data_IF_369366903168
#
_entry.id   IF_369366903168
#
_cell.length_a   1.000
_cell.length_b   1.000
_cell.length_c   1.000
_cell.angle_alpha   90.00
_cell.angle_beta   90.00
_cell.angle_gamma   90.00
#
_symmetry.space_group_name_H-M   'P 1'
#
loop_
_entity.id
_entity.type
_entity.pdbx_description
1 polymer ?
#
# COMPACT_ATOMS: atom_id res chain seq x y z
N UNK A 1 49.84 -13.17 -23.65
CA UNK A 1 49.16 -13.89 -22.71
C UNK A 1 48.88 -13.01 -21.64
N UNK A 2 47.87 -11.92 -22.10
CA UNK A 2 46.70 -12.15 -22.48
C UNK A 2 45.84 -13.10 -21.07
N UNK A 3 44.95 -12.68 -20.23
CA UNK A 3 43.55 -12.20 -19.93
C UNK A 3 43.66 -11.79 -18.90
N UNK A 4 42.98 -11.27 -18.35
CA UNK A 4 41.72 -10.09 -16.85
C UNK A 4 41.84 -11.26 -15.56
N UNK A 5 42.47 -11.17 -14.45
CA UNK A 5 41.77 -11.31 -13.06
C UNK A 5 40.75 -10.51 -12.68
N UNK A 6 39.44 -9.71 -13.12
CA UNK A 6 38.60 -9.26 -12.42
C UNK A 6 36.84 -9.87 -12.82
N UNK A 7 36.34 -10.00 -11.56
CA UNK A 7 35.14 -10.27 -11.49
C UNK A 7 34.64 -10.72 -10.71
N UNK A 8 34.52 -11.13 -9.54
CA UNK A 8 33.56 -11.85 -8.52
C UNK A 8 33.61 -11.55 -7.07
N UNK A 9 34.08 -10.51 -6.34
CA UNK A 9 34.15 -10.14 -5.44
C UNK A 9 32.95 -8.75 -5.03
N UNK A 10 32.46 -8.31 -6.36
CA UNK A 10 31.69 -6.82 -6.67
C UNK A 10 30.23 -7.60 -6.32
N UNK A 11 30.03 -8.36 -6.57
CA UNK A 11 28.08 -8.65 -6.58
C UNK A 11 27.64 -8.91 -5.22
N UNK A 12 28.30 -9.14 -4.60
CA UNK A 12 27.72 -9.06 -3.38
C UNK A 12 27.36 -8.15 -2.32
N UNK A 13 28.22 -6.95 -2.79
CA UNK A 13 27.84 -5.30 -2.55
C UNK A 13 26.42 -4.97 -3.01
N UNK A 14 25.85 -5.70 -3.92
CA UNK A 14 24.86 -4.31 -4.30
C UNK A 14 23.43 -5.05 -3.95
N UNK A 15 22.97 -6.13 -3.08
CA UNK A 15 22.41 -6.54 -2.36
C UNK A 15 21.68 -5.81 -0.87
N UNK A 16 22.78 -5.04 -0.74
CA UNK A 16 22.99 -4.59 1.02
C UNK A 16 22.19 -3.04 0.81
N UNK A 17 21.97 -2.10 -0.33
CA UNK A 17 21.71 -1.06 -0.77
C UNK A 17 19.97 -1.17 -0.79
N UNK A 18 19.44 -2.29 -1.03
CA UNK A 18 18.09 -2.29 -0.56
C UNK A 18 17.09 -1.90 0.64
N UNK A 19 18.17 -2.17 1.73
CA UNK A 19 18.02 -1.99 3.63
C UNK A 19 18.01 -0.47 3.91
N UNK A 20 18.37 0.23 2.87
CA UNK A 20 18.65 1.51 4.09
C UNK A 20 17.69 2.56 2.90
N UNK A 21 16.50 2.37 2.88
CA UNK A 21 15.17 3.54 2.73
C UNK A 21 13.94 2.90 3.55
N UNK A 22 13.71 3.96 4.14
CA UNK A 22 12.19 3.84 5.11
C UNK A 22 12.36 3.18 6.09
N UNK A 23 12.88 3.55 7.45
CA UNK A 23 12.67 3.55 8.92
C UNK A 23 11.94 4.66 8.74
N UNK A 24 10.78 5.21 7.98
CA UNK A 24 10.20 6.56 8.68
C UNK A 24 9.34 6.55 10.37
N UNK A 25 9.68 7.53 11.04
CA UNK A 25 9.54 7.49 12.11
C UNK A 25 8.30 6.95 12.15
N UNK A 26 7.43 5.79 12.90
CA UNK A 26 6.31 5.46 13.37
C UNK A 26 5.88 6.57 14.09
N UNK A 27 4.75 7.19 13.82
CA UNK A 27 3.68 8.15 13.85
C UNK A 27 2.63 6.83 15.28
N UNK A 28 2.34 7.40 16.09
CA UNK A 28 1.18 6.92 16.96
C UNK A 28 0.48 5.82 16.04
N UNK A 29 0.13 4.32 16.33
CA UNK A 29 -0.55 3.28 15.55
C UNK A 29 -1.98 3.71 15.48
N UNK A 30 -2.87 4.79 16.23
CA UNK A 30 -3.34 5.20 16.60
C UNK A 30 -4.55 5.76 15.74
N UNK A 31 -3.66 6.70 14.85
CA UNK A 31 -4.40 7.44 13.62
C UNK A 31 -4.21 7.12 12.27
N UNK A 32 -3.96 5.62 11.93
CA UNK A 32 -3.33 5.22 10.69
C UNK A 32 -5.00 5.35 9.66
N UNK A 33 -5.35 6.29 8.67
CA UNK A 33 -6.67 6.14 8.06
C UNK A 33 -7.02 4.69 7.73
N UNK A 34 -8.11 4.15 7.63
CA UNK A 34 -7.96 2.51 6.76
C UNK A 34 -9.63 2.71 7.04
N UNK A 35 -9.81 1.34 5.84
CA UNK A 35 -11.20 0.75 5.90
C UNK A 35 -11.47 -0.10 5.53
N UNK A 36 -12.31 -1.03 6.89
CA UNK A 36 -12.94 -2.46 6.96
C UNK A 36 -13.59 -2.83 5.75
N UNK A 37 -13.95 -3.59 5.53
CA UNK A 37 -15.14 -4.12 4.95
C UNK A 37 -16.08 -4.43 5.09
N UNK A 38 -17.18 -3.51 4.45
CA UNK A 38 -18.75 -3.86 5.15
C UNK A 38 -19.07 -5.48 4.51
N UNK A 39 -20.24 -5.65 5.54
CA UNK A 39 -20.69 -6.91 5.58
C UNK A 39 -21.33 -6.88 3.97
N UNK A 40 -21.01 -7.81 3.22
CA UNK A 40 -22.37 -8.45 1.98
C UNK A 40 -21.62 -7.54 1.19
N UNK A 41 -20.41 -7.43 0.83
CA UNK A 41 -19.78 -6.59 -0.39
C UNK A 41 -18.01 -7.12 -0.61
N UNK A 42 -17.91 -7.18 -1.96
CA UNK A 42 -18.02 -7.71 -2.78
C UNK A 42 -17.93 -9.36 -2.91
N UNK A 43 -16.72 -9.89 -2.27
CA UNK A 43 -15.90 -11.52 -2.38
C UNK A 43 -15.82 -11.28 -0.91
N UNK A 44 -16.08 -12.19 -0.39
CA UNK A 44 -15.71 -12.55 0.81
C UNK A 44 -14.33 -12.69 1.12
N UNK A 45 -13.74 -13.63 -0.03
CA UNK A 45 -12.64 -13.82 0.20
C UNK A 45 -11.21 -12.23 -0.34
N UNK A 46 -11.85 -11.36 -0.88
CA UNK A 46 -11.41 -9.98 -1.21
C UNK A 46 -11.08 -8.84 -0.01
N UNK A 47 -13.08 -9.24 0.98
CA UNK A 47 -13.13 -8.90 2.45
C UNK A 47 -12.37 -8.73 3.00
N UNK A 48 -11.90 -10.47 3.38
CA UNK A 48 -11.25 -11.27 4.17
C UNK A 48 -9.52 -10.49 3.93
N UNK A 49 -9.34 -10.60 2.75
CA UNK A 49 -7.68 -9.79 2.59
C UNK A 49 -7.75 -8.87 3.07
N UNK A 50 -8.47 -7.74 2.59
CA UNK A 50 -8.51 -6.35 2.89
C UNK A 50 -8.38 -6.10 4.51
N UNK A 51 -9.22 -6.73 5.14
CA UNK A 51 -9.14 -6.61 7.02
C UNK A 51 -8.28 -7.53 7.52
N UNK A 52 -7.38 -8.60 6.95
CA UNK A 52 -5.86 -8.88 7.14
C UNK A 52 -5.09 -7.53 6.86
N UNK A 53 -4.99 -6.92 5.88
CA UNK A 53 -4.32 -6.23 5.32
C UNK A 53 -4.58 -4.91 6.39
N UNK A 54 -5.83 -4.69 6.85
CA UNK A 54 -5.62 -3.46 7.70
C UNK A 54 -5.32 -3.52 9.13
N UNK A 55 -5.24 -5.04 9.63
CA UNK A 55 -3.94 -5.41 10.68
C UNK A 55 -3.04 -5.21 10.96
N UNK A 56 -2.49 -5.49 9.64
CA UNK A 56 -1.01 -5.20 9.67
C UNK A 56 -0.43 -3.57 9.24
N UNK A 57 -1.63 -2.84 8.48
CA UNK A 57 -1.75 -1.20 8.41
C UNK A 57 -1.78 -0.95 9.55
N UNK A 58 -2.48 -1.04 10.83
CA UNK A 58 -2.48 -0.28 11.30
C UNK A 58 -1.12 -0.40 12.84
N UNK A 59 -0.65 -1.54 12.22
CA UNK A 59 0.33 -1.84 13.00
C UNK A 59 2.08 -1.26 12.37
N UNK A 60 1.56 -0.57 11.63
CA UNK A 60 2.91 0.02 10.49
C UNK A 60 3.32 -0.82 9.80
N UNK A 61 3.11 -1.93 9.32
CA UNK A 61 3.50 -2.98 8.75
C UNK A 61 3.17 -2.52 7.07
N UNK A 62 3.67 -1.65 6.92
CA UNK A 62 3.41 -0.89 5.12
C UNK A 62 3.94 -2.47 4.41
N UNK A 63 4.75 -3.07 4.36
CA UNK A 63 5.42 -3.56 3.44
C UNK A 63 4.57 -5.07 3.29
N UNK A 64 4.24 -5.21 4.20
CA UNK A 64 3.61 -6.22 4.30
C UNK A 64 1.94 -5.96 4.24
N UNK A 65 1.55 -5.09 4.67
CA UNK A 65 -0.22 -4.84 4.15
C UNK A 65 -0.23 -4.44 2.70
N UNK A 66 0.71 -3.76 1.99
CA UNK A 66 0.71 -3.65 0.83
C UNK A 66 0.37 -4.50 -0.43
N UNK A 67 1.58 -5.94 -0.08
CA UNK A 67 0.51 -6.93 -1.22
C UNK A 67 -0.59 -7.76 -0.66
N UNK A 68 -1.09 -7.91 0.33
CA UNK A 68 -2.15 -8.25 1.08
C UNK A 68 -3.30 -7.27 0.21
N UNK A 69 -3.62 -5.75 0.31
CA UNK A 69 -4.14 -4.69 -0.21
C UNK A 69 -3.93 -5.38 -1.88
N UNK A 70 -3.46 -5.87 -2.54
CA UNK A 70 -3.38 -6.03 -3.33
C UNK A 70 -3.50 -7.64 -4.08
N UNK A 71 -3.69 -8.18 -3.42
CA UNK A 71 -3.88 -10.07 -3.23
C UNK A 71 -5.83 -9.60 -3.27
N UNK A 72 -6.44 -8.37 -2.25
CA UNK A 72 -8.01 -8.22 -2.34
C UNK A 72 -7.94 -7.93 -3.76
N UNK A 73 -7.47 -6.90 -4.39
CA UNK A 73 -7.32 -6.37 -5.93
C UNK A 73 -7.83 -7.39 -6.50
N UNK A 74 -6.80 -8.30 -7.01
CA UNK A 74 -6.82 -9.29 -7.81
C UNK A 74 -8.22 -10.46 -7.76
N UNK A 75 -8.86 -10.29 -6.34
CA UNK A 75 -9.95 -11.15 -6.05
C UNK A 75 -10.84 -10.16 -6.26
N UNK A 76 -10.86 -8.94 -6.59
CA UNK A 76 -12.13 -8.04 -6.65
C UNK A 76 -11.34 -6.49 -7.01
N UNK A 77 -11.92 -6.04 -8.36
CA UNK A 77 -10.50 -5.34 -8.94
C UNK A 77 -11.75 -4.04 -8.94
N UNK A 78 -13.20 -3.76 -8.15
CA UNK A 78 -13.95 -2.70 -7.95
C UNK A 78 -14.31 -2.78 -6.59
N UNK A 79 -13.16 -3.18 -5.41
CA UNK A 79 -13.79 -3.54 -4.32
C UNK A 79 -12.55 -1.84 -4.11
N UNK A 80 -13.51 -0.77 -3.32
CA UNK A 80 -12.98 0.38 -3.49
C UNK A 80 -12.04 0.73 -1.89
N UNK A 81 -11.92 -0.10 -1.20
CA UNK A 81 -11.79 -0.29 0.57
C UNK A 81 -10.03 -0.80 0.50
N UNK A 82 -9.51 -2.27 -0.37
CA UNK A 82 -8.30 -2.69 -0.77
C UNK A 82 -7.06 -0.91 -1.02
N UNK A 83 -7.90 -0.54 -2.44
CA UNK A 83 -7.16 0.41 -3.08
C UNK A 83 -6.91 1.54 -2.19
N UNK A 84 -8.17 2.17 -1.11
CA UNK A 84 -8.06 3.43 -0.47
C UNK A 84 -6.80 3.15 0.49
N UNK A 85 -6.90 1.57 1.38
CA UNK A 85 -6.38 1.32 2.22
C UNK A 85 -4.59 1.13 1.67
N UNK A 86 -4.30 0.35 0.42
CA UNK A 86 -3.39 0.48 -0.22
C UNK A 86 -2.45 1.50 -0.85
N UNK A 87 -3.17 2.74 -0.89
CA UNK A 87 -2.47 4.09 -1.02
C UNK A 87 -2.34 4.65 0.43
N UNK A 88 -2.80 4.66 1.46
CA UNK A 88 -2.69 4.71 2.73
C UNK A 88 -0.82 3.77 3.15
N UNK A 89 -0.96 2.73 2.90
CA UNK A 89 0.18 1.78 2.84
C UNK A 89 1.38 2.36 2.30
N UNK A 90 1.29 2.73 0.85
CA UNK A 90 2.24 3.02 -0.34
C UNK A 90 2.75 4.79 0.54
N UNK A 91 1.64 5.32 1.07
CA UNK A 91 1.92 6.68 1.76
C UNK A 91 3.22 6.71 2.91
N UNK A 92 2.56 5.78 3.65
CA UNK A 92 3.16 5.09 4.87
C UNK A 92 4.93 4.72 4.26
N UNK A 93 5.20 4.23 3.54
CA UNK A 93 6.07 3.97 2.98
C UNK A 93 7.18 4.71 1.84
N UNK A 94 6.36 6.03 2.04
CA UNK A 94 7.17 7.23 1.13
C UNK A 94 6.82 7.34 -0.65
N UNK A 95 5.93 6.12 -0.87
CA UNK A 95 5.97 6.16 -2.53
C UNK A 95 4.57 6.64 -3.05
N UNK A 96 4.48 8.20 -2.71
CA UNK A 96 3.19 8.90 -2.95
C UNK A 96 2.98 8.55 -4.09
N UNK A 97 3.96 8.59 -5.22
CA UNK A 97 3.41 8.88 -6.83
C UNK A 97 2.46 7.60 -6.85
N UNK A 98 2.73 6.48 -6.46
CA UNK A 98 1.96 4.74 -6.37
C UNK A 98 0.67 5.25 -5.24
N UNK A 99 0.94 5.51 -4.17
CA UNK A 99 -0.41 6.48 -3.40
C UNK A 99 -1.23 7.10 -4.02
N UNK A 100 -1.09 7.63 -5.03
CA UNK A 100 -2.07 8.96 -5.49
C UNK A 100 -2.54 8.20 -6.79
N UNK A 101 -1.59 6.84 -7.42
CA UNK A 101 -2.63 5.99 -8.18
C UNK A 101 -3.53 5.15 -7.33
N UNK A 102 -3.12 4.65 -6.51
CA UNK A 102 -3.95 3.71 -5.73
C UNK A 102 -5.72 4.39 -5.07
N UNK A 103 -5.19 5.79 -4.67
CA UNK A 103 -6.64 6.89 -4.67
C UNK A 103 -7.14 6.99 -5.27
N UNK A 104 -6.76 7.20 -6.55
CA UNK A 104 -7.70 7.68 -8.32
C UNK A 104 -7.78 6.45 -8.14
N UNK A 105 -7.83 5.16 -8.04
CA UNK A 105 -8.91 4.24 -8.08
C UNK A 105 -9.72 3.61 -6.97
N UNK A 106 -9.45 4.44 -5.83
CA UNK A 106 -10.15 3.78 -4.51
C UNK A 106 -11.49 5.00 -4.77
N UNK A 107 -11.05 6.54 -5.30
CA UNK A 107 -12.31 7.50 -5.56
C UNK A 107 -13.28 6.69 -7.01
N UNK A 108 -12.53 5.77 -8.24
CA UNK A 108 -12.85 5.45 -8.95
C UNK A 108 -14.26 4.51 -9.01
N UNK A 109 -13.93 3.37 -8.04
CA UNK A 109 -14.59 2.51 -7.22
C UNK A 109 -15.67 3.08 -6.43
N UNK A 110 -15.02 3.57 -5.46
CA UNK A 110 -16.27 4.55 -3.98
C UNK A 110 -16.59 5.46 -5.00
N UNK A 111 -17.32 6.30 -5.69
CA UNK A 111 -17.37 7.30 -6.05
C UNK A 111 -18.90 8.39 -5.17
N UNK A 112 -19.47 6.96 -5.03
CA UNK A 112 -20.76 7.16 -4.46
C UNK A 112 -20.59 7.25 -2.69
N UNK A 113 -19.05 6.84 -1.77
CA UNK A 113 -18.88 6.40 -1.08
C UNK A 113 -18.23 7.25 -0.17
N UNK A 114 -19.14 8.73 0.07
CA UNK A 114 -18.49 9.49 1.14
C UNK A 114 -17.39 9.64 2.30
N UNK A 115 -17.27 8.79 2.66
CA UNK A 115 -15.99 8.32 3.46
C UNK A 115 -15.09 7.74 2.49
N UNK A 116 -14.87 7.51 1.50
CA UNK A 116 -13.56 7.23 0.73
C UNK A 116 -13.63 8.82 -0.23
N UNK A 117 -14.35 9.50 -0.72
CA UNK A 117 -14.16 10.86 -1.31
C UNK A 117 -13.99 11.52 -0.95
N UNK A 118 -14.41 12.02 0.55
CA UNK A 118 -14.13 13.18 1.35
C UNK A 118 -12.66 13.48 2.52
N UNK A 119 -12.29 11.52 2.38
CA UNK A 119 -10.94 11.53 2.88
C UNK A 119 -9.87 12.39 2.85
N UNK A 120 -9.35 12.95 3.90
CA UNK A 120 -8.62 13.95 3.81
C UNK A 120 -6.99 13.90 3.18
N UNK A 121 -6.53 12.24 3.58
CA UNK A 121 -5.66 11.83 2.58
C UNK A 121 -5.79 11.70 1.10
N UNK A 122 -7.19 11.25 1.21
CA UNK A 122 -7.00 10.90 -0.23
C UNK A 122 -6.52 12.41 -1.04
N UNK A 123 -7.53 13.06 -0.63
CA UNK A 123 -8.07 14.27 -0.61
C UNK A 123 -6.25 15.33 -1.33
N UNK A 124 -5.74 15.46 -0.18
CA UNK A 124 -4.52 16.00 -0.42
C UNK A 124 -4.17 15.20 -1.51
N UNK A 125 -3.62 13.95 -1.59
CA UNK A 125 -3.02 13.37 -2.60
C UNK A 125 -3.68 13.55 -4.46
N UNK A 126 -4.45 13.61 -3.90
CA UNK A 126 -5.60 14.74 -5.51
C UNK A 126 -5.56 15.46 -5.26
N UNK A 127 -5.25 16.85 -4.47
CA UNK A 127 -5.22 17.95 -4.78
C UNK A 127 -6.73 18.42 -5.01
N UNK A 128 -7.71 18.33 -3.98
CA UNK A 128 -8.96 18.72 -4.48
C UNK A 128 -9.46 18.98 -2.87
#
# INVERSE_FOLDING_TARGET
>A
MSIKKIGFLSVFLIALSMLAGCYGKAGPVSDIPHFTSPSGWPSAAAAEKNNEGVGHLIQSHWDVAAPIFKEAIDLSANFPEPYFNLGVALDGMGKHDEAKVAFQSAKKFGADDPRIVKSEILMKHLKM
#
